data_IF_532442879966
#
_entry.id   IF_532442879966
#
_cell.length_a   1.000
_cell.length_b   1.000
_cell.length_c   1.000
_cell.angle_alpha   90.00
_cell.angle_beta   90.00
_cell.angle_gamma   90.00
#
_symmetry.space_group_name_H-M   'P 1'
#
loop_
_entity.id
_entity.type
_entity.pdbx_description
1 polymer ?
#
# COMPACT_ATOMS: atom_id res chain seq x y z
N UNK A 1 -37.77 -21.06 13.51
CA UNK A 1 -36.79 -20.71 15.00
C UNK A 1 -35.63 -20.51 14.38
N UNK A 2 -34.80 -19.67 15.11
CA UNK A 2 -33.46 -19.61 13.82
C UNK A 2 -32.32 -20.04 14.85
N UNK A 3 -31.29 -20.74 13.66
CA UNK A 3 -30.21 -20.04 13.95
C UNK A 3 -29.15 -20.19 15.37
N UNK A 4 -27.89 -20.27 15.20
CA UNK A 4 -27.00 -20.58 15.99
C UNK A 4 -25.05 -21.39 15.87
N UNK A 5 -24.59 -20.88 15.06
CA UNK A 5 -23.00 -20.71 15.14
C UNK A 5 -21.90 -22.03 15.85
N UNK A 6 -20.53 -22.41 15.15
CA UNK A 6 -20.13 -21.59 14.14
C UNK A 6 -19.12 -21.35 15.46
N UNK A 7 -18.69 -21.91 16.35
CA UNK A 7 -18.00 -21.47 17.77
C UNK A 7 -16.80 -22.28 17.21
N UNK A 8 -15.72 -21.89 16.37
CA UNK A 8 -14.49 -21.78 16.04
C UNK A 8 -13.71 -20.62 16.01
N UNK A 9 -14.00 -20.04 16.82
CA UNK A 9 -13.80 -18.73 17.45
C UNK A 9 -12.39 -18.66 18.75
N UNK A 10 -11.23 -17.88 17.95
CA UNK A 10 -10.15 -16.88 18.92
C UNK A 10 -9.19 -17.74 19.62
N UNK A 11 -7.78 -17.58 18.99
CA UNK A 11 -6.78 -17.96 19.77
C UNK A 11 -6.55 -16.27 20.72
N UNK A 12 -6.83 -16.46 21.83
CA UNK A 12 -6.56 -15.05 22.66
C UNK A 12 -4.92 -15.91 23.29
N UNK A 13 -4.28 -14.52 22.53
CA UNK A 13 -2.87 -14.33 23.31
C UNK A 13 -3.07 -13.40 24.39
N UNK A 14 -2.72 -13.93 25.46
CA UNK A 14 -2.32 -12.96 27.18
C UNK A 14 -1.12 -11.84 26.97
N UNK A 15 -1.29 -10.91 26.48
CA UNK A 15 -0.47 -10.33 27.19
C UNK A 15 -0.41 -9.43 27.91
N UNK A 16 0.67 -9.96 29.29
CA UNK A 16 1.06 -9.26 30.67
C UNK A 16 1.26 -7.73 30.41
N UNK A 17 0.38 -7.01 31.16
CA UNK A 17 0.86 -5.22 31.25
C UNK A 17 1.48 -5.21 31.96
N UNK A 18 2.96 -4.78 31.35
CA UNK A 18 4.56 -4.27 32.53
C UNK A 18 3.82 -3.13 32.87
N UNK A 19 3.49 -2.55 33.80
CA UNK A 19 3.18 -1.63 34.88
C UNK A 19 4.08 -0.97 34.91
N UNK A 20 4.59 -0.09 34.28
CA UNK A 20 5.67 1.27 34.37
C UNK A 20 4.37 2.37 35.03
N UNK A 21 5.39 2.85 36.18
CA UNK A 21 4.63 3.83 37.06
C UNK A 21 5.41 5.15 36.46
N UNK A 22 4.81 5.93 35.16
CA UNK A 22 5.46 7.16 34.77
C UNK A 22 4.49 8.59 35.74
N UNK A 23 5.54 8.79 36.20
CA UNK A 23 5.60 10.64 37.12
C UNK A 23 5.02 11.32 36.24
N UNK A 24 3.62 11.98 36.45
CA UNK A 24 2.78 12.99 35.58
C UNK A 24 3.65 14.50 35.66
N UNK A 25 4.31 14.43 36.71
CA UNK A 25 4.74 15.62 36.08
C UNK A 25 6.54 16.06 35.82
N UNK A 26 6.55 14.76 35.24
CA UNK A 26 7.85 14.52 33.76
C UNK A 26 6.95 15.10 32.40
N UNK A 27 6.03 14.42 32.46
CA UNK A 27 5.00 14.69 31.08
C UNK A 27 5.11 15.97 30.62
N UNK A 28 5.02 17.18 31.70
CA UNK A 28 4.65 18.46 31.26
C UNK A 28 5.99 19.07 30.76
N UNK A 29 6.81 18.90 31.18
CA UNK A 29 8.26 19.33 30.96
C UNK A 29 8.45 18.81 29.81
N UNK A 30 8.37 17.53 29.16
CA UNK A 30 9.06 16.40 28.17
C UNK A 30 7.78 17.42 26.60
N UNK A 31 6.36 17.47 27.11
CA UNK A 31 5.38 18.48 25.89
C UNK A 31 6.07 20.05 25.89
N UNK A 32 6.53 20.54 26.47
CA UNK A 32 7.29 22.14 26.43
C UNK A 32 8.51 22.12 25.89
N UNK A 33 9.21 20.88 25.81
CA UNK A 33 9.77 20.63 24.87
C UNK A 33 9.84 20.39 23.44
N UNK A 34 9.18 19.58 23.25
CA UNK A 34 9.40 19.53 21.50
C UNK A 34 8.57 20.11 20.67
N UNK A 35 8.07 21.15 21.59
CA UNK A 35 7.23 22.58 20.65
C UNK A 35 8.89 23.29 19.41
N UNK A 36 9.98 22.84 19.81
CA UNK A 36 10.58 23.43 19.23
C UNK A 36 11.40 22.34 18.04
N UNK A 37 10.51 21.59 17.54
CA UNK A 37 11.04 20.61 16.53
C UNK A 37 10.06 20.91 15.36
N UNK A 38 9.78 22.21 14.80
CA UNK A 38 8.67 22.35 13.65
C UNK A 38 10.08 21.59 12.32
N UNK A 39 10.25 20.75 12.21
CA UNK A 39 10.70 20.55 11.39
C UNK A 39 9.86 20.10 10.28
N UNK A 40 9.57 20.79 9.14
CA UNK A 40 8.86 20.67 8.07
C UNK A 40 9.08 19.57 7.20
N UNK A 41 8.99 18.47 7.00
CA UNK A 41 8.79 16.88 6.44
C UNK A 41 8.31 17.56 5.31
N UNK A 42 9.31 17.51 4.50
CA UNK A 42 8.83 17.16 3.12
C UNK A 42 8.60 15.72 2.88
N UNK A 43 7.43 15.47 2.96
CA UNK A 43 6.75 14.02 3.31
C UNK A 43 6.30 13.48 1.70
N UNK A 44 7.06 12.77 1.13
CA UNK A 44 6.69 12.16 0.18
C UNK A 44 5.38 11.12 0.73
N UNK A 45 4.58 11.15 -0.09
CA UNK A 45 3.56 10.31 0.37
C UNK A 45 2.86 9.48 -0.86
N UNK A 46 2.05 7.99 -1.10
CA UNK A 46 1.80 7.23 -1.67
C UNK A 46 0.45 6.64 -1.02
N UNK A 47 -0.58 6.89 -1.09
CA UNK A 47 -1.66 6.94 -1.09
C UNK A 47 -2.20 5.84 -1.92
N UNK A 48 -3.20 4.71 -1.71
CA UNK A 48 -3.19 3.33 -2.55
C UNK A 48 -5.04 3.21 -1.95
N UNK A 49 -5.47 2.65 -3.24
CA UNK A 49 -6.69 2.12 -2.97
C UNK A 49 -6.53 1.08 -2.01
N UNK A 50 -8.36 0.80 -1.79
CA UNK A 50 -8.35 0.53 -0.40
C UNK A 50 -8.59 -1.39 -0.59
N UNK A 51 -8.50 -2.10 0.08
CA UNK A 51 -8.54 -3.85 -0.47
C UNK A 51 -9.81 -4.20 -0.60
N UNK A 52 -9.83 -5.27 -1.38
CA UNK A 52 -10.65 -5.90 -2.04
C UNK A 52 -10.94 -7.37 -2.35
N UNK A 53 -11.86 -7.88 -2.40
CA UNK A 53 -11.87 -10.07 -2.82
C UNK A 53 -12.56 -9.85 -4.07
N UNK A 54 -11.64 -10.25 -4.68
CA UNK A 54 -12.23 -10.78 -6.16
C UNK A 54 -12.28 -11.93 -6.66
N UNK A 55 -13.30 -12.33 -7.03
CA UNK A 55 -13.93 -13.87 -7.71
C UNK A 55 -12.49 -14.06 -9.05
N UNK A 56 -11.97 -15.24 -8.96
CA UNK A 56 -10.88 -15.83 -10.21
C UNK A 56 -11.69 -14.89 -11.54
N UNK A 57 -11.22 -14.53 -12.46
CA UNK A 57 -11.49 -14.21 -14.24
C UNK A 57 -12.06 -12.83 -13.17
N UNK A 58 -12.61 -12.17 -12.41
CA UNK A 58 -12.90 -11.11 -12.24
C UNK A 58 -11.79 -9.94 -12.74
N UNK A 59 -12.57 -8.79 -12.42
CA UNK A 59 -11.32 -7.41 -13.00
C UNK A 59 -11.63 -6.05 -11.87
N UNK A 60 -10.09 -5.60 -11.73
CA UNK A 60 -10.01 -4.20 -10.86
C UNK A 60 -9.26 -3.37 -11.40
N UNK A 61 -9.26 -2.27 -10.68
CA UNK A 61 -8.17 -1.00 -11.02
C UNK A 61 -8.00 -0.57 -9.53
N UNK A 62 -6.53 -0.70 -8.98
CA UNK A 62 -5.80 0.03 -8.61
C UNK A 62 -5.43 1.15 -8.82
N UNK A 63 -5.58 2.32 -7.71
CA UNK A 63 -5.14 3.40 -7.77
C UNK A 63 -3.92 3.64 -7.26
N UNK A 64 -3.42 4.56 -6.92
CA UNK A 64 -2.05 5.20 -6.40
C UNK A 64 -1.90 6.52 -6.60
N UNK A 65 -2.09 7.58 -5.38
CA UNK A 65 -1.88 9.05 -5.45
C UNK A 65 -0.85 9.59 -4.80
N UNK A 66 -0.33 9.93 -5.39
CA UNK A 66 1.82 10.47 -4.91
C UNK A 66 1.18 12.27 -4.40
N UNK A 67 1.83 12.52 -3.43
CA UNK A 67 1.45 13.95 -2.55
C UNK A 67 3.53 14.29 -2.65
N UNK A 68 3.65 15.14 -2.64
CA UNK A 68 5.38 15.92 -2.59
C UNK A 68 5.87 15.33 -3.75
N UNK A 69 6.21 15.09 -4.91
CA UNK A 69 6.17 14.78 -5.95
C UNK A 69 5.72 14.56 -7.18
N UNK A 70 5.87 14.60 -8.44
CA UNK A 70 5.09 14.57 -9.85
C UNK A 70 5.22 13.11 -9.94
N UNK A 71 4.30 12.20 -10.79
CA UNK A 71 4.72 10.93 -11.35
C UNK A 71 5.11 11.12 -12.47
N UNK A 72 5.18 12.40 -13.18
CA UNK A 72 5.36 12.90 -14.58
C UNK A 72 7.21 13.17 -14.40
N UNK A 73 8.14 12.74 -15.16
CA UNK A 73 9.22 12.26 -15.41
C UNK A 73 10.11 11.40 -14.70
N UNK A 74 9.29 10.67 -13.74
CA UNK A 74 9.75 9.47 -12.79
C UNK A 74 9.08 8.38 -13.47
N UNK A 75 10.39 7.11 -12.92
CA UNK A 75 9.49 5.79 -13.32
C UNK A 75 8.89 5.43 -12.14
N UNK A 76 7.46 4.86 -12.13
CA UNK A 76 6.43 4.41 -11.21
C UNK A 76 6.27 2.83 -11.44
N UNK A 77 6.71 2.57 -10.54
CA UNK A 77 6.34 1.01 -10.42
C UNK A 77 5.04 0.64 -9.80
N UNK A 78 4.76 -0.72 -9.84
CA UNK A 78 3.56 -1.84 -8.87
C UNK A 78 4.75 -2.82 -8.42
N UNK A 79 4.94 -3.41 -7.29
CA UNK A 79 4.92 -4.33 -6.60
C UNK A 79 4.16 -4.91 -5.77
N UNK A 80 4.13 -6.22 -5.72
CA UNK A 80 3.24 -7.05 -5.47
C UNK A 80 3.65 -8.04 -4.46
N UNK A 81 3.35 -8.83 -2.47
CA UNK A 81 3.55 -9.20 -1.95
C UNK A 81 2.77 -10.05 -1.28
N UNK A 82 2.64 -11.43 -1.88
CA UNK A 82 2.33 -12.58 -1.73
C UNK A 82 2.39 -13.02 0.22
N UNK A 83 1.11 -13.44 0.93
CA UNK A 83 1.40 -13.96 1.73
C UNK A 83 2.83 -15.25 2.22
N UNK A 84 3.84 -15.38 3.18
CA UNK A 84 5.01 -15.87 3.22
C UNK A 84 5.67 -15.84 2.07
N UNK A 85 5.56 -14.48 1.08
CA UNK A 85 6.42 -14.63 -0.17
C UNK A 85 7.40 -13.12 0.37
N UNK A 86 8.30 -12.80 -0.89
CA UNK A 86 9.11 -11.69 -0.98
C UNK A 86 8.33 -10.87 -1.99
N UNK A 87 8.99 -9.44 -2.10
CA UNK A 87 8.26 -8.83 -2.95
C UNK A 87 8.50 -9.31 -4.43
N UNK A 88 7.50 -9.28 -5.39
CA UNK A 88 7.83 -9.33 -6.80
C UNK A 88 7.21 -8.17 -7.69
N UNK A 89 8.32 -7.99 -8.58
CA UNK A 89 8.15 -6.63 -9.88
C UNK A 89 6.76 -7.21 -10.20
N UNK A 90 5.73 -5.97 -10.69
CA UNK A 90 4.87 -6.45 -11.61
C UNK A 90 4.85 -5.79 -12.60
N UNK A 91 4.84 -4.41 -12.58
CA UNK A 91 4.88 -3.26 -14.01
C UNK A 91 5.68 -2.39 -14.06
N UNK A 92 6.06 -1.71 -14.37
CA UNK A 92 6.58 -0.40 -14.44
C UNK A 92 6.34 1.00 -15.96
N UNK A 93 6.22 1.98 -15.51
CA UNK A 93 5.77 3.15 -16.60
C UNK A 93 6.53 4.28 -16.23
N UNK A 94 6.89 5.23 -17.42
CA UNK A 94 7.97 6.22 -17.17
C UNK A 94 6.76 7.02 -17.85
N UNK A 95 6.78 8.57 -17.68
CA UNK A 95 5.99 9.45 -18.43
C UNK A 95 6.47 9.57 -19.80
N UNK A 96 7.51 9.09 -20.29
CA UNK A 96 7.98 9.17 -21.85
C UNK A 96 7.73 7.90 -22.22
N UNK A 97 6.40 6.99 -22.21
CA UNK A 97 5.75 6.22 -23.19
C UNK A 97 5.83 4.65 -22.72
N UNK A 98 7.14 4.23 -22.11
CA UNK A 98 7.67 2.98 -21.88
C UNK A 98 7.12 2.30 -21.04
N UNK A 99 6.53 1.24 -21.23
CA UNK A 99 5.72 0.09 -20.55
C UNK A 99 6.46 -1.01 -20.23
N UNK A 100 6.45 -1.81 -19.11
CA UNK A 100 7.52 -2.63 -19.08
C UNK A 100 6.02 -3.90 -18.11
N UNK A 101 6.12 -5.13 -18.13
CA UNK A 101 5.25 -5.92 -17.26
C UNK A 101 6.38 -7.32 -17.05
N UNK A 102 5.97 -7.53 -15.83
CA UNK A 102 6.67 -8.89 -15.24
C UNK A 102 5.77 -9.89 -16.70
N UNK A 103 6.30 -10.96 -17.01
CA UNK A 103 5.94 -12.16 -17.66
C UNK A 103 4.32 -13.09 -17.14
N UNK A 104 4.36 -13.25 -15.99
CA UNK A 104 3.61 -13.45 -14.84
C UNK A 104 2.05 -12.94 -15.24
N UNK A 105 1.87 -11.95 -15.39
CA UNK A 105 0.84 -10.31 -15.64
C UNK A 105 0.35 -9.92 -16.97
N UNK A 106 1.75 -10.26 -18.40
CA UNK A 106 1.69 -9.55 -19.43
C UNK A 106 0.56 -10.33 -20.04
N UNK A 107 -0.18 -9.16 -20.99
CA UNK A 107 -1.21 -9.24 -21.41
C UNK A 107 -3.19 -9.64 -20.81
N UNK A 108 -2.56 -9.29 -19.31
CA UNK A 108 -3.34 -9.19 -18.34
C UNK A 108 -3.85 -7.57 -17.90
N UNK A 109 -2.68 -7.24 -17.28
CA UNK A 109 -2.36 -6.11 -16.66
C UNK A 109 -2.37 -4.90 -17.42
N UNK A 110 -2.36 -3.85 -16.84
CA UNK A 110 -2.42 -2.29 -17.72
C UNK A 110 -1.99 -1.36 -16.84
N UNK A 111 -0.79 -0.82 -16.93
CA UNK A 111 -0.25 0.52 -16.05
C UNK A 111 -0.59 1.69 -16.74
N UNK A 112 -0.93 2.78 -16.26
CA UNK A 112 -1.37 3.97 -16.55
C UNK A 112 -1.27 4.98 -15.62
N UNK A 113 -0.77 6.53 -15.71
CA UNK A 113 -0.58 7.67 -15.14
C UNK A 113 -1.50 8.70 -15.70
N UNK A 114 -2.10 9.23 -14.67
CA UNK A 114 -2.94 10.71 -14.78
C UNK A 114 -2.08 11.77 -14.11
N UNK A 115 -1.49 12.05 -15.10
CA UNK A 115 -0.23 13.32 -14.47
C UNK A 115 -1.13 14.93 -14.13
N UNK A 116 -2.20 15.19 -14.41
CA UNK A 116 -3.03 15.80 -13.85
C UNK A 116 -3.79 16.17 -12.68
N UNK A 117 -3.93 14.67 -12.31
CA UNK A 117 -4.49 14.21 -10.80
C UNK A 117 -3.19 13.23 -9.83
N UNK A 118 -1.88 13.52 -10.53
CA UNK A 118 -1.03 12.88 -10.11
C UNK A 118 -1.21 11.57 -9.56
N UNK A 119 -1.72 10.68 -10.25
CA UNK A 119 -2.32 9.28 -10.05
C UNK A 119 -1.39 8.35 -11.26
N UNK A 120 -1.18 7.19 -10.25
CA UNK A 120 -0.64 5.84 -10.70
C UNK A 120 -1.79 4.79 -10.81
N UNK A 121 -2.08 4.43 -11.98
CA UNK A 121 -3.08 2.94 -12.04
C UNK A 121 -2.89 2.23 -12.27
N UNK A 122 -3.16 0.82 -11.99
CA UNK A 122 -3.54 -0.53 -12.33
C UNK A 122 -4.66 -1.15 -12.64
N UNK A 123 -4.64 -1.28 -14.02
CA UNK A 123 -5.71 -1.89 -14.59
C UNK A 123 -5.43 -3.77 -14.73
N UNK A 124 -6.09 -4.33 -13.93
CA UNK A 124 -5.94 -6.35 -13.50
C UNK A 124 -6.90 -6.51 -14.40
N UNK A 125 -6.83 -7.38 -15.35
CA UNK A 125 -8.00 -8.14 -15.82
C UNK A 125 -7.91 -9.73 -16.34
N UNK A 126 -9.10 -10.16 -15.94
CA UNK A 126 -8.77 -11.96 -15.78
C UNK A 126 -7.89 -12.14 -14.69
N UNK A 127 -8.34 -11.65 -13.58
CA UNK A 127 -7.65 -11.98 -11.99
C UNK A 127 -7.33 -13.71 -11.94
N UNK A 128 -6.45 -14.36 -11.16
CA UNK A 128 -6.01 -15.30 -10.99
C UNK A 128 -6.08 -15.71 -9.45
N UNK A 129 -6.22 -16.85 -9.37
CA UNK A 129 -5.84 -16.93 -7.66
C UNK A 129 -4.14 -16.92 -7.13
N UNK A 130 -3.23 -16.82 -8.23
CA UNK A 130 -1.80 -16.33 -8.32
C UNK A 130 -1.80 -15.11 -7.97
N UNK A 131 -2.70 -14.15 -8.82
CA UNK A 131 -2.31 -13.02 -8.00
C UNK A 131 -3.23 -12.48 -6.90
N UNK A 132 -3.39 -12.79 -5.76
CA UNK A 132 -3.97 -12.62 -4.53
C UNK A 132 -2.24 -12.30 -3.93
N UNK A 133 -2.69 -10.73 -3.33
CA UNK A 133 -1.32 -10.03 -2.93
C UNK A 133 -1.27 -8.90 -2.58
N UNK A 134 -0.52 -8.52 -1.19
CA UNK A 134 -0.81 -6.57 -1.08
C UNK A 134 0.56 -6.59 -2.57
N UNK A 135 -0.55 -5.16 -3.15
CA UNK A 135 -0.07 -4.54 -4.62
C UNK A 135 0.17 -3.36 -3.20
N UNK A 136 1.79 -2.55 -4.20
CA UNK A 136 2.32 -1.57 -3.62
C UNK A 136 2.99 -0.51 -4.87
N UNK A 137 2.33 0.68 -4.99
CA UNK A 137 3.09 1.45 -5.77
C UNK A 137 4.50 1.98 -5.25
N UNK A 138 5.30 2.46 -6.04
CA UNK A 138 6.74 2.63 -6.06
C UNK A 138 7.21 3.35 -7.17
N UNK A 139 7.68 4.70 -6.40
CA UNK A 139 8.58 5.49 -7.62
C UNK A 139 10.31 5.20 -7.41
N UNK A 140 10.90 5.31 -8.58
CA UNK A 140 12.11 4.94 -8.40
C UNK A 140 12.96 5.97 -7.81
N UNK A 141 13.91 5.43 -7.26
CA UNK A 141 15.10 6.78 -6.03
C UNK A 141 16.20 6.87 -7.07
N UNK A 142 16.47 8.34 -7.48
CA UNK A 142 17.21 8.97 -7.70
C UNK A 142 18.49 8.69 -6.80
#
# INVERSE_FOLDING_TARGET
LPDKTEESDVLYTTVSPITHTVSMKSLLVFLISLSWLSGGHCDVQLAQSESVVIKPGGSHKLSCTASGFTCSGNWMHWVRQAPGKGFLWVSAISDGSSTYYADSVKGRFTISTDNNNNKLYLQMNNLQTEDTAVYYCARDAQ
#
